data_IF_015297841041
#
_entry.id   IF_015297841041
#
_cell.length_a   1.000
_cell.length_b   1.000
_cell.length_c   1.000
_cell.angle_alpha   90.00
_cell.angle_beta   90.00
_cell.angle_gamma   90.00
#
_symmetry.space_group_name_H-M   'P 1'
#
loop_
_entity.id
_entity.type
_entity.pdbx_description
1 polymer ?
#
# COMPACT_ATOMS: atom_id res chain seq x y z
N UNK A 1 -24.54 -73.20 5.44
CA UNK A 1 -24.11 -71.93 4.36
C UNK A 1 -24.90 -71.20 4.70
N UNK A 2 -24.27 -70.45 5.49
CA UNK A 2 -24.93 -69.04 5.85
C UNK A 2 -24.76 -67.94 5.15
N UNK A 3 -24.90 -67.19 3.41
CA UNK A 3 -24.53 -65.95 3.19
C UNK A 3 -24.85 -64.82 4.08
N UNK A 4 -23.24 -64.18 4.55
CA UNK A 4 -23.59 -62.86 5.10
C UNK A 4 -23.59 -61.79 4.09
N UNK A 5 -24.81 -61.00 3.79
CA UNK A 5 -24.87 -59.42 2.94
C UNK A 5 -24.47 -58.68 3.11
N UNK A 6 -23.30 -58.21 3.16
CA UNK A 6 -22.52 -56.78 3.70
C UNK A 6 -22.95 -55.99 2.81
N UNK A 7 -23.86 -55.03 3.53
CA UNK A 7 -24.46 -53.80 2.88
C UNK A 7 -23.68 -52.74 3.02
N UNK A 8 -22.59 -52.06 2.39
CA UNK A 8 -22.21 -50.85 2.67
C UNK A 8 -23.09 -49.79 2.10
N UNK A 9 -22.87 -48.83 3.24
CA UNK A 9 -23.72 -48.16 3.11
C UNK A 9 -22.60 -47.42 3.01
N UNK A 10 -21.99 -46.47 2.06
CA UNK A 10 -21.59 -45.11 1.52
C UNK A 10 -22.64 -44.39 1.71
N UNK A 11 -22.49 -43.09 2.79
CA UNK A 11 -22.77 -41.88 3.01
C UNK A 11 -21.88 -41.05 2.40
N UNK A 12 -22.21 -41.05 1.22
CA UNK A 12 -21.64 -39.38 0.41
C UNK A 12 -22.41 -38.67 0.97
N UNK A 13 -21.31 -38.04 1.86
CA UNK A 13 -21.61 -36.44 1.99
C UNK A 13 -21.61 -35.62 1.21
N UNK A 14 -22.55 -35.43 -0.15
CA UNK A 14 -22.12 -34.50 -0.38
C UNK A 14 -22.76 -33.08 0.45
N UNK A 15 -21.62 -32.69 1.42
CA UNK A 15 -21.36 -31.33 1.19
C UNK A 15 -20.71 -30.76 0.02
N UNK A 16 -21.98 -30.55 -0.95
CA UNK A 16 -22.24 -29.18 -2.04
C UNK A 16 -21.96 -28.08 -1.20
N UNK A 17 -20.12 -27.67 -1.30
CA UNK A 17 -19.84 -26.22 -1.05
C UNK A 17 -20.46 -25.64 -1.67
N UNK A 18 -21.35 -24.82 -1.39
CA UNK A 18 -22.00 -23.77 -1.69
C UNK A 18 -20.56 -22.77 -1.89
N UNK A 19 -20.63 -22.92 -3.33
CA UNK A 19 -19.75 -21.35 -3.74
C UNK A 19 -20.50 -20.25 -3.46
N UNK A 20 -19.96 -19.86 -1.80
CA UNK A 20 -20.42 -18.61 -1.80
C UNK A 20 -20.51 -17.61 -2.72
N UNK A 21 -21.44 -17.30 -2.97
CA UNK A 21 -21.66 -16.34 -4.55
C UNK A 21 -20.54 -15.00 -3.72
N UNK A 22 -19.27 -15.20 -5.01
CA UNK A 22 -18.41 -14.18 -4.59
C UNK A 22 -18.93 -13.08 -5.06
N UNK A 23 -18.95 -11.74 -3.88
CA UNK A 23 -19.74 -10.76 -4.01
C UNK A 23 -19.18 -9.67 -5.49
N UNK A 24 -20.05 -9.48 -6.71
CA UNK A 24 -19.34 -9.16 -7.71
C UNK A 24 -17.89 -8.05 -7.28
N UNK A 25 -16.80 -8.03 -7.74
CA UNK A 25 -15.96 -7.56 -7.46
C UNK A 25 -16.05 -5.86 -7.39
N UNK A 26 -15.66 -4.84 -6.45
CA UNK A 26 -15.76 -3.98 -6.77
C UNK A 26 -15.30 -2.87 -8.07
N UNK A 27 -16.67 -2.43 -8.85
CA UNK A 27 -16.04 -1.56 -9.90
C UNK A 27 -14.82 -0.69 -9.59
N UNK A 28 -13.81 -0.83 -10.79
CA UNK A 28 -13.13 0.47 -10.66
C UNK A 28 -13.02 1.77 -9.76
N UNK A 29 -12.67 1.93 -8.17
CA UNK A 29 -12.75 3.19 -8.00
C UNK A 29 -12.65 4.23 -9.37
N UNK A 30 -13.85 5.16 -9.27
CA UNK A 30 -13.78 6.52 -9.91
C UNK A 30 -12.50 7.23 -10.01
N UNK A 31 -11.69 7.19 -9.73
CA UNK A 31 -10.07 7.96 -10.07
C UNK A 31 -9.77 7.76 -11.48
N UNK A 32 -9.76 6.52 -12.45
CA UNK A 32 -10.11 6.81 -13.34
C UNK A 32 -10.35 7.70 -14.58
N UNK A 33 -11.30 8.01 -13.54
CA UNK A 33 -11.93 9.51 -14.35
C UNK A 33 -10.93 10.77 -14.35
N UNK A 34 -10.22 10.87 -13.11
CA UNK A 34 -9.88 11.80 -12.99
C UNK A 34 -7.88 11.10 -13.03
N UNK A 35 -7.45 10.18 -14.13
CA UNK A 35 -6.19 9.77 -14.44
C UNK A 35 -5.43 10.86 -14.39
N UNK A 36 -3.87 10.63 -13.78
CA UNK A 36 -2.89 12.13 -13.52
C UNK A 36 -2.75 12.85 -14.73
N UNK A 37 -3.50 14.59 -13.66
CA UNK A 37 -3.84 15.25 -14.33
C UNK A 37 -2.86 15.63 -15.41
N UNK A 38 -3.05 15.80 -16.81
CA UNK A 38 -1.84 16.33 -17.91
C UNK A 38 -1.92 17.71 -17.95
N UNK A 39 -0.78 17.81 -18.26
CA UNK A 39 0.61 16.64 -18.53
C UNK A 39 1.19 15.95 -17.20
N UNK A 40 0.71 15.17 -17.19
CA UNK A 40 1.53 14.01 -16.25
C UNK A 40 2.88 14.63 -16.58
N UNK A 41 4.17 14.60 -15.46
CA UNK A 41 5.71 14.73 -16.15
C UNK A 41 6.19 13.26 -15.57
N UNK A 42 6.90 12.68 -16.81
CA UNK A 42 7.30 11.46 -16.36
C UNK A 42 8.53 11.02 -15.72
N UNK A 43 8.99 11.92 -15.18
CA UNK A 43 9.72 12.38 -14.44
C UNK A 43 9.90 12.62 -13.17
N UNK A 44 9.83 12.06 -12.01
CA UNK A 44 9.74 11.78 -10.89
C UNK A 44 10.49 12.44 -9.36
N UNK A 45 11.49 12.36 -10.31
CA UNK A 45 12.58 12.75 -9.60
C UNK A 45 12.93 12.29 -8.25
N UNK A 46 12.89 11.08 -7.46
CA UNK A 46 12.38 10.72 -6.61
C UNK A 46 13.77 10.75 -5.95
N UNK A 47 13.90 11.24 -4.60
CA UNK A 47 15.05 11.05 -3.70
C UNK A 47 15.64 9.60 -3.66
N UNK A 48 16.67 9.26 -2.87
CA UNK A 48 17.08 8.23 -2.69
C UNK A 48 15.91 7.49 -1.25
N UNK A 49 16.19 8.54 -0.10
CA UNK A 49 15.42 8.56 0.80
C UNK A 49 13.84 8.39 0.61
N UNK A 50 13.11 8.58 -0.56
CA UNK A 50 11.74 8.40 -1.12
C UNK A 50 11.53 7.38 -1.24
N UNK A 51 12.44 6.45 -2.06
CA UNK A 51 12.32 5.79 -2.81
C UNK A 51 12.33 4.13 -1.54
N UNK A 52 13.10 4.94 -0.75
CA UNK A 52 13.70 3.69 0.43
C UNK A 52 12.26 3.83 1.06
N UNK A 53 11.61 4.74 1.48
CA UNK A 53 10.74 5.09 2.48
C UNK A 53 9.07 4.59 2.09
N UNK A 54 9.29 4.49 0.79
CA UNK A 54 8.12 3.66 0.07
C UNK A 54 8.32 2.25 -0.33
N UNK A 55 9.64 2.17 -0.39
CA UNK A 55 9.66 0.56 -0.54
C UNK A 55 9.41 0.41 0.94
N UNK A 56 10.05 0.45 2.00
CA UNK A 56 9.57 0.24 3.69
C UNK A 56 8.11 0.06 3.68
N UNK A 57 7.37 0.96 3.19
CA UNK A 57 5.46 1.53 3.85
C UNK A 57 4.92 0.24 2.93
N UNK A 58 5.55 0.00 1.69
CA UNK A 58 5.15 -0.82 0.99
C UNK A 58 5.01 -2.33 1.35
N UNK A 59 6.00 -2.50 2.34
CA UNK A 59 6.34 -4.00 2.87
C UNK A 59 5.72 -3.71 4.17
N UNK A 60 5.77 -2.54 4.56
CA UNK A 60 3.96 -2.66 5.91
C UNK A 60 3.05 -3.10 5.56
N UNK A 61 2.79 -2.34 4.68
CA UNK A 61 1.43 -3.19 3.65
C UNK A 61 1.38 -4.33 3.49
N UNK A 62 1.79 -5.06 2.71
CA UNK A 62 2.01 -6.60 2.34
C UNK A 62 2.05 -7.13 3.74
N UNK A 63 2.78 -7.05 4.84
CA UNK A 63 2.88 -7.49 5.84
C UNK A 63 1.29 -7.50 6.85
N UNK A 64 0.55 -6.23 6.35
CA UNK A 64 -1.21 -6.08 6.96
C UNK A 64 -2.21 -6.47 5.77
N UNK A 65 -1.87 -7.27 4.66
CA UNK A 65 -2.51 -7.74 3.84
C UNK A 65 -1.99 -9.39 4.17
N UNK A 66 -1.41 -9.90 4.45
CA UNK A 66 -1.01 -11.53 4.93
C UNK A 66 -1.64 -11.41 6.28
N UNK A 67 -1.91 -10.57 7.32
CA UNK A 67 -2.51 -10.53 8.23
C UNK A 67 -3.90 -10.34 7.86
N UNK A 68 -4.53 -9.76 7.05
CA UNK A 68 -5.66 -10.06 6.71
C UNK A 68 -6.42 -11.08 5.99
N UNK A 69 -5.41 -11.63 5.50
CA UNK A 69 -5.81 -12.83 4.93
C UNK A 69 -5.97 -14.11 5.74
N UNK A 70 -5.09 -14.27 6.66
CA UNK A 70 -4.87 -15.12 7.96
C UNK A 70 -5.83 -14.56 8.88
N UNK A 71 -6.33 -13.48 9.36
CA UNK A 71 -7.49 -13.31 10.24
C UNK A 71 -8.61 -12.84 9.68
N UNK A 72 -8.82 -12.14 8.82
CA UNK A 72 -10.18 -11.18 7.63
C UNK A 72 -9.86 -10.02 8.27
N UNK A 73 -10.89 -9.44 7.71
CA UNK A 73 -10.76 -7.80 7.70
C UNK A 73 -10.77 -7.38 9.35
N UNK A 74 -10.41 -7.09 9.89
CA UNK A 74 -10.29 -6.85 11.21
C UNK A 74 -10.12 -5.20 11.48
N UNK A 75 -11.12 -4.27 11.88
CA UNK A 75 -10.92 -3.00 11.65
C UNK A 75 -9.98 -2.29 12.74
N UNK A 76 -8.75 -1.79 12.42
CA UNK A 76 -7.96 -1.32 13.59
C UNK A 76 -6.71 -0.08 13.42
N UNK A 77 -6.44 0.75 13.94
CA UNK A 77 -5.82 2.12 13.36
C UNK A 77 -4.54 1.56 14.48
N UNK A 78 -3.61 1.82 13.68
CA UNK A 78 -2.06 1.13 14.18
C UNK A 78 -1.04 2.96 14.60
N UNK A 79 -0.14 3.14 15.36
CA UNK A 79 0.55 4.29 15.27
C UNK A 79 1.65 4.09 13.95
N UNK A 80 2.38 4.70 13.05
CA UNK A 80 3.09 4.33 12.34
C UNK A 80 4.38 5.37 11.94
N UNK A 81 5.41 5.07 12.16
CA UNK A 81 6.95 5.83 12.19
C UNK A 81 7.91 5.49 10.57
N UNK A 82 7.89 6.11 9.79
CA UNK A 82 9.36 5.97 9.18
C UNK A 82 10.01 7.01 8.98
N UNK A 83 11.81 6.08 8.88
CA UNK A 83 12.69 7.45 9.04
C UNK A 83 13.91 6.76 8.17
N UNK A 84 13.99 7.31 6.99
CA UNK A 84 15.42 7.35 6.46
C UNK A 84 16.11 8.59 6.11
N UNK A 85 17.56 8.75 6.28
CA UNK A 85 18.30 9.47 6.37
C UNK A 85 19.55 9.16 5.44
N UNK A 86 20.39 10.10 4.87
CA UNK A 86 21.67 9.77 3.91
C UNK A 86 22.81 9.74 4.64
N UNK A 87 22.69 10.13 6.51
CA UNK A 87 24.04 9.97 7.17
C UNK A 87 24.24 8.41 8.17
N UNK A 88 23.23 7.77 7.64
CA UNK A 88 23.84 5.91 7.56
C UNK A 88 23.19 5.46 8.91
N UNK A 89 22.31 5.93 9.13
CA UNK A 89 21.01 5.37 10.46
C UNK A 89 20.43 4.83 9.38
N UNK A 90 20.46 2.93 9.89
CA UNK A 90 19.55 2.02 9.12
C UNK A 90 18.07 2.48 8.75
N UNK A 91 17.56 2.52 7.66
CA UNK A 91 16.61 2.96 7.52
C UNK A 91 15.48 1.87 8.13
N UNK A 92 14.03 2.78 8.64
CA UNK A 92 13.20 1.54 9.14
C UNK A 92 11.96 2.46 9.36
N UNK A 93 11.07 1.18 9.06
CA UNK A 93 9.13 1.99 9.10
C UNK A 93 8.93 0.97 10.83
N UNK A 94 8.48 1.23 11.35
CA UNK A 94 7.71 0.76 12.83
C UNK A 94 6.12 1.39 12.94
N UNK A 95 5.61 0.19 12.93
CA UNK A 95 4.47 -0.20 13.34
C UNK A 95 3.62 -0.64 14.54
N UNK A 96 3.03 0.20 14.90
CA UNK A 96 2.70 -0.15 16.69
C UNK A 96 3.74 0.46 17.28
N UNK A 97 3.20 1.06 18.79
CA UNK A 97 4.06 1.58 19.60
C UNK A 97 4.52 0.47 21.45
N UNK A 98 3.42 -0.98 21.47
CA UNK A 98 3.83 -1.76 22.35
C UNK A 98 4.18 -2.67 21.72
N UNK A 99 4.92 -3.24 22.23
CA UNK A 99 5.93 -5.01 21.95
C UNK A 99 4.98 -5.83 21.48
N UNK A 100 3.47 -6.00 21.99
CA UNK A 100 2.52 -7.17 21.66
C UNK A 100 2.00 -6.50 19.84
N UNK A 101 2.30 -5.42 19.44
CA UNK A 101 1.17 -4.32 18.52
C UNK A 101 2.48 -3.88 17.29
N UNK A 102 3.82 -4.22 17.85
CA UNK A 102 5.39 -3.69 16.91
C UNK A 102 5.35 -4.61 15.78
N UNK A 103 5.89 -4.12 14.86
CA UNK A 103 6.45 -4.81 13.86
C UNK A 103 7.41 -3.90 12.95
N UNK A 104 8.63 -4.17 12.87
CA UNK A 104 9.81 -2.96 12.50
C UNK A 104 10.30 -3.79 11.61
N UNK A 105 10.42 -2.90 10.25
CA UNK A 105 10.69 -3.35 9.41
C UNK A 105 12.01 -2.28 8.51
N UNK A 106 13.54 -2.92 8.11
CA UNK A 106 14.31 -2.32 8.07
C UNK A 106 15.19 -2.73 6.74
N UNK A 107 15.96 -1.84 5.95
CA UNK A 107 16.72 -1.70 4.95
C UNK A 107 17.96 -2.58 5.12
N UNK A 108 17.98 -3.65 4.63
CA UNK A 108 19.18 -4.28 4.55
C UNK A 108 20.48 -3.93 3.71
N UNK A 109 19.90 -3.81 2.66
CA UNK A 109 20.94 -3.77 1.55
C UNK A 109 20.45 -2.58 -0.02
N UNK A 110 21.26 -1.86 -0.55
CA UNK A 110 20.86 -0.97 -1.63
C UNK A 110 21.94 -1.95 -2.82
N UNK A 111 21.36 -2.47 -3.67
CA UNK A 111 22.73 -2.92 -4.63
C UNK A 111 21.84 -2.14 -5.92
N UNK A 112 23.28 -1.61 -6.79
CA UNK A 112 22.94 -0.46 -7.63
C UNK A 112 22.87 -1.71 -9.34
N UNK A 113 21.42 -2.27 -9.68
CA UNK A 113 20.90 -2.38 -11.15
C UNK A 113 21.57 -2.01 -12.36
N UNK A 114 22.06 -0.81 -12.34
CA UNK A 114 22.61 -0.03 -13.65
C UNK A 114 20.83 -0.30 -14.23
N UNK A 115 21.35 -0.09 -15.86
CA UNK A 115 20.10 0.03 -16.53
C UNK A 115 18.71 -0.69 -16.09
N UNK A 116 18.67 -1.99 -15.09
CA UNK A 116 17.13 -2.20 -14.18
C UNK A 116 17.15 -1.91 -13.20
N UNK A 117 17.65 -0.46 -12.93
CA UNK A 117 17.31 0.28 -11.22
C UNK A 117 18.20 0.14 -10.65
N UNK A 118 17.25 0.55 -9.06
CA UNK A 118 18.35 0.19 -7.65
C UNK A 118 17.56 -0.75 -7.22
N UNK A 119 18.13 -1.69 -6.73
CA UNK A 119 17.36 -2.74 -5.76
C UNK A 119 17.35 -2.25 -4.33
N UNK A 120 15.98 -2.34 -3.64
CA UNK A 120 16.26 -2.10 -2.20
C UNK A 120 16.00 -3.25 -1.53
N UNK A 121 16.77 -4.09 -0.52
CA UNK A 121 16.23 -5.30 0.43
C UNK A 121 15.97 -5.01 1.26
N UNK A 122 14.58 -5.31 1.87
CA UNK A 122 14.12 -4.75 3.66
C UNK A 122 13.85 -6.33 3.62
N UNK A 123 13.81 -6.31 5.12
CA UNK A 123 13.92 -7.48 5.77
C UNK A 123 13.27 -7.39 7.69
N UNK A 124 13.02 -8.27 7.97
CA UNK A 124 12.50 -7.96 9.68
C UNK A 124 13.71 -8.96 10.48
N UNK A 125 14.15 -8.06 11.37
CA UNK A 125 15.12 -8.65 12.41
C UNK A 125 15.00 -9.60 13.42
N UNK A 126 13.76 -8.83 14.44
CA UNK A 126 12.88 -9.47 15.14
C UNK A 126 11.37 -10.00 14.71
N UNK A 127 11.04 -10.88 15.07
CA UNK A 127 9.41 -11.33 15.29
C UNK A 127 8.51 -10.11 15.36
N UNK A 128 7.59 -9.70 14.97
CA UNK A 128 7.01 -8.95 15.22
C UNK A 128 5.12 -8.98 15.04
N UNK A 129 4.44 -7.98 15.45
CA UNK A 129 3.20 -8.14 15.57
C UNK A 129 2.58 -6.87 14.75
N UNK A 130 1.20 -8.10 14.90
CA UNK A 130 0.11 -6.59 13.54
C UNK A 130 -1.29 -6.65 14.73
N UNK A 131 -1.96 -5.83 15.66
CA UNK A 131 -3.17 -6.66 16.27
C UNK A 131 -3.45 -7.99 16.66
N UNK A 132 -1.82 -7.60 17.68
CA UNK A 132 -2.13 -9.30 18.75
C UNK A 132 -1.78 -10.41 17.48
N UNK A 133 -1.48 -9.82 16.34
CA UNK A 133 -0.95 -11.29 15.24
C UNK A 133 -0.02 -11.42 15.03
N UNK A 134 0.97 -12.68 15.46
CA UNK A 134 2.45 -12.25 15.17
C UNK A 134 2.66 -13.02 13.42
N UNK A 135 3.73 -11.70 13.01
CA UNK A 135 4.21 -11.73 11.98
C UNK A 135 6.02 -11.87 12.20
N UNK A 136 6.40 -12.35 11.26
CA UNK A 136 7.76 -13.09 11.70
C UNK A 136 8.22 -13.13 10.09
N UNK A 137 9.53 -13.28 9.47
CA UNK A 137 10.29 -13.49 8.72
C UNK A 137 10.28 -12.84 7.21
N UNK A 138 9.66 -11.45 7.29
CA UNK A 138 10.15 -10.68 6.56
C UNK A 138 10.72 -10.49 5.53
N UNK A 139 11.24 -10.85 4.37
CA UNK A 139 12.09 -10.54 3.48
C UNK A 139 11.24 -9.46 1.98
N UNK A 140 12.19 -8.73 1.67
CA UNK A 140 11.42 -7.67 0.77
C UNK A 140 12.37 -7.59 -0.90
N UNK A 141 11.96 -7.59 -1.40
CA UNK A 141 13.16 -6.64 -2.97
C UNK A 141 12.13 -5.67 -3.40
N UNK A 142 12.25 -4.62 -3.53
CA UNK A 142 12.01 -3.66 -4.30
C UNK A 142 12.85 -2.97 -5.39
N UNK A 143 12.52 -3.15 -6.26
CA UNK A 143 13.78 -2.69 -7.85
C UNK A 143 12.58 -1.56 -8.13
N UNK A 144 13.42 0.10 -7.83
CA UNK A 144 13.17 1.00 -8.81
C UNK A 144 14.16 1.66 -9.95
N UNK A 145 12.91 1.66 -10.82
CA UNK A 145 13.44 1.84 -12.32
C UNK A 145 13.59 3.70 -12.73
N UNK A 146 14.25 4.18 -12.56
CA UNK A 146 14.33 5.63 -12.95
C UNK A 146 13.98 6.03 -14.41
N UNK A 147 14.05 5.11 -15.56
CA UNK A 147 13.56 5.51 -16.42
C UNK A 147 12.41 5.43 -17.09
N UNK A 148 11.69 4.36 -16.37
CA UNK A 148 10.36 4.29 -16.49
C UNK A 148 9.59 4.94 -15.08
N UNK A 149 10.00 5.62 -13.98
CA UNK A 149 9.69 5.99 -12.96
C UNK A 149 8.42 4.39 -12.42
N UNK A 150 8.49 3.55 -12.29
CA UNK A 150 8.49 2.10 -12.04
C UNK A 150 8.84 1.17 -10.49
N UNK A 151 8.08 0.60 -9.69
CA UNK A 151 8.46 -0.20 -8.45
C UNK A 151 8.06 -1.21 -8.87
N UNK A 152 8.67 -2.20 -8.73
CA UNK A 152 8.19 -3.87 -8.88
C UNK A 152 8.78 -4.40 -7.59
N UNK A 153 8.30 -4.92 -6.94
CA UNK A 153 8.64 -5.91 -5.57
C UNK A 153 8.01 -7.28 -5.30
N UNK A 154 8.71 -7.81 -4.62
CA UNK A 154 8.82 -9.33 -4.10
C UNK A 154 8.99 -9.65 -2.54
N UNK A 155 7.95 -9.75 -2.05
CA UNK A 155 7.94 -10.37 -0.90
C UNK A 155 7.82 -11.56 -0.67
N UNK A 156 8.17 -12.22 0.71
CA UNK A 156 7.97 -13.29 1.38
C UNK A 156 7.50 -12.66 3.25
N UNK A 157 6.51 -13.20 3.46
CA UNK A 157 6.08 -13.22 4.96
C UNK A 157 5.21 -14.31 5.62
N UNK A 158 5.76 -14.77 6.76
CA UNK A 158 4.70 -16.02 7.31
C UNK A 158 3.96 -14.84 8.95
N UNK A 159 2.45 -15.60 8.53
CA UNK A 159 1.96 -15.11 9.60
C UNK A 159 1.34 -16.28 10.27
N UNK A 160 1.23 -16.35 11.84
CA UNK A 160 0.61 -17.03 12.69
C UNK A 160 -0.77 -16.93 12.10
N UNK A 161 -1.51 -18.35 11.76
CA UNK A 161 -3.13 -17.92 11.52
C UNK A 161 -3.88 -18.49 12.82
N UNK A 162 -5.30 -18.20 12.50
CA UNK A 162 -6.38 -18.48 13.92
C UNK A 162 -5.85 -19.72 14.25
N UNK A 163 -5.40 -20.87 14.10
CA UNK A 163 -5.14 -22.58 14.42
C UNK A 163 -3.57 -22.38 15.03
N UNK A 164 -3.22 -21.39 15.03
CA UNK A 164 -1.26 -21.64 15.66
C UNK A 164 -0.34 -22.27 14.29
N UNK A 165 -0.85 -22.33 13.50
CA UNK A 165 0.28 -22.98 12.50
C UNK A 165 0.71 -21.12 11.64
N UNK A 166 2.20 -21.32 11.15
CA UNK A 166 2.64 -20.35 10.42
C UNK A 166 1.70 -20.22 8.61
N UNK A 167 1.76 -19.52 8.71
CA UNK A 167 0.74 -19.71 6.91
C UNK A 167 2.12 -18.66 6.17
N UNK A 168 2.61 -19.15 5.24
CA UNK A 168 3.96 -18.55 3.76
C UNK A 168 3.10 -17.84 3.26
N UNK A 169 3.20 -16.37 3.43
CA UNK A 169 2.74 -15.81 2.28
C UNK A 169 3.72 -15.04 1.23
N UNK A 170 3.28 -15.21 -0.04
CA UNK A 170 4.44 -14.06 -0.89
C UNK A 170 3.26 -13.46 -1.63
N UNK A 171 4.47 -12.05 -2.27
CA UNK A 171 3.38 -10.76 -2.52
C UNK A 171 4.52 -10.57 -4.00
N UNK A 172 3.28 -9.84 -4.68
CA UNK A 172 3.87 -9.51 -5.89
C UNK A 172 3.55 -7.90 -6.08
N UNK A 173 4.01 -6.87 -6.35
CA UNK A 173 3.76 -5.45 -6.55
C UNK A 173 4.20 -4.86 -7.73
N UNK A 174 3.64 -4.01 -8.47
CA UNK A 174 4.29 -3.09 -9.44
C UNK A 174 3.35 -2.00 -9.39
N UNK A 175 4.19 -0.83 -9.05
CA UNK A 175 3.32 0.29 -9.19
C UNK A 175 4.18 1.24 -10.14
N UNK A 176 3.70 2.56 -10.65
CA UNK A 176 4.24 3.51 -11.74
C UNK A 176 3.96 4.80 -10.48
N UNK A 177 4.88 5.49 -10.67
CA UNK A 177 5.19 7.36 -10.09
C UNK A 177 4.88 7.91 -10.99
N UNK A 178 4.31 8.99 -10.57
CA UNK A 178 3.74 10.29 -11.46
C UNK A 178 4.14 11.67 -10.49
N UNK A 179 4.41 12.60 -11.14
CA UNK A 179 4.54 13.78 -10.58
C UNK A 179 3.01 14.78 -10.72
N UNK A 180 2.54 15.38 -9.94
CA UNK A 180 1.71 16.08 -10.53
C UNK A 180 2.03 17.53 -11.33
N UNK A 181 1.07 17.93 -11.80
CA UNK A 181 1.31 19.16 -12.95
C UNK A 181 1.84 20.51 -12.19
N UNK A 182 3.37 20.82 -13.24
CA UNK A 182 3.97 21.66 -13.14
C UNK A 182 3.03 23.10 -13.85
N UNK A 183 2.20 22.82 -15.01
CA UNK A 183 1.06 23.69 -15.53
C UNK A 183 0.29 24.53 -14.37
N UNK A 184 0.86 26.18 -14.54
CA UNK A 184 -0.14 26.94 -14.20
C UNK A 184 -1.11 27.01 -15.01
N UNK A 185 -2.44 26.84 -14.62
CA UNK A 185 -3.48 27.38 -15.29
C UNK A 185 -3.54 27.45 -16.91
N UNK A 186 -3.48 26.41 -17.83
CA UNK A 186 -4.18 25.95 -19.05
C UNK A 186 -5.51 25.79 -18.74
N UNK A 187 -6.46 26.30 -18.28
CA UNK A 187 -7.85 25.97 -18.31
C UNK A 187 -8.96 27.49 -17.91
N UNK A 188 -7.72 28.59 -17.75
CA UNK A 188 -8.67 29.73 -17.75
C UNK A 188 -8.76 30.49 -19.09
N UNK A 189 -10.03 30.01 -19.52
CA UNK A 189 -11.03 30.54 -20.75
C UNK A 189 -9.92 31.82 -21.75
N UNK A 190 -9.78 31.87 -22.85
CA UNK A 190 -10.01 33.07 -23.38
C UNK A 190 -10.79 33.69 -23.49
N UNK A 191 -10.75 34.56 -22.78
CA UNK A 191 -11.76 36.15 -22.37
C UNK A 191 -10.86 37.04 -21.87
N UNK A 192 -10.32 38.09 -22.47
CA UNK A 192 -9.74 39.08 -22.09
C UNK A 192 -10.04 40.06 -20.85
N UNK A 193 -9.04 40.18 -20.19
CA UNK A 193 -9.61 40.93 -18.93
C UNK A 193 -7.85 41.00 -18.35
N UNK A 194 -7.55 42.54 -17.98
CA UNK A 194 -6.20 42.64 -17.57
C UNK A 194 -6.49 42.85 -15.68
N UNK A 195 -6.19 41.73 -15.15
CA UNK A 195 -6.20 41.44 -14.04
C UNK A 195 -4.77 40.66 -13.38
N UNK A 196 -3.87 41.24 -12.83
CA UNK A 196 -2.76 40.67 -12.45
C UNK A 196 -3.24 39.31 -10.79
N UNK A 197 -4.15 38.66 -11.02
CA UNK A 197 -3.80 38.03 -9.76
C UNK A 197 -3.33 36.78 -10.51
N UNK A 198 -2.18 36.65 -9.76
CA UNK A 198 -1.18 35.61 -9.51
C UNK A 198 -1.69 34.46 -9.01
N UNK A 199 -2.50 33.63 -9.47
CA UNK A 199 -2.62 32.21 -8.58
C UNK A 199 -1.47 31.44 -8.27
N UNK A 200 -1.25 31.45 -7.08
CA UNK A 200 -0.14 30.60 -6.44
C UNK A 200 -0.49 28.90 -6.97
N UNK A 201 0.21 29.17 -8.41
CA UNK A 201 0.85 27.70 -8.84
C UNK A 201 2.23 26.85 -8.40
N UNK A 202 1.95 26.70 -7.14
CA UNK A 202 3.22 26.73 -6.59
C UNK A 202 3.19 25.13 -6.03
N UNK A 203 2.36 24.47 -4.87
CA UNK A 203 2.17 23.56 -4.39
C UNK A 203 2.07 21.46 -5.11
N UNK A 204 1.39 21.71 -6.28
CA UNK A 204 1.61 20.73 -7.09
C UNK A 204 3.05 20.25 -8.00
N UNK A 205 3.56 21.28 -8.09
CA UNK A 205 5.18 20.51 -8.17
C UNK A 205 5.73 19.47 -7.28
N UNK A 206 5.13 19.79 -5.69
CA UNK A 206 5.81 19.01 -4.46
C UNK A 206 4.93 17.50 -4.23
N UNK A 207 4.18 17.31 -5.29
CA UNK A 207 3.30 16.16 -5.41
C UNK A 207 3.64 14.88 -6.00
N UNK A 208 3.82 13.99 -5.44
CA UNK A 208 3.60 12.68 -6.18
C UNK A 208 3.05 11.96 -5.93
N UNK A 209 2.30 10.94 -6.87
CA UNK A 209 1.13 10.42 -6.89
C UNK A 209 1.65 8.76 -7.11
N UNK A 210 1.07 7.72 -6.76
CA UNK A 210 1.52 6.02 -6.98
C UNK A 210 0.06 5.61 -7.30
N UNK A 211 0.47 4.68 -8.68
CA UNK A 211 -0.82 3.33 -8.67
C UNK A 211 -0.45 2.15 -9.11
N UNK A 212 -0.38 1.38 -8.60
CA UNK A 212 -0.10 -0.42 -8.56
C UNK A 212 -1.57 -1.10 -8.34
N UNK A 213 -0.54 -2.07 -9.18
CA UNK A 213 -1.37 -3.69 -8.22
C UNK A 213 -0.66 -4.60 -7.77
N UNK A 214 -1.22 -4.79 -6.73
CA UNK A 214 -0.19 -6.38 -5.77
C UNK A 214 -1.44 -7.10 -5.88
N UNK A 215 -0.82 -8.63 -6.07
CA UNK A 215 -1.32 -9.90 -6.15
C UNK A 215 -0.48 -10.11 -4.40
N UNK A 216 -1.66 -10.85 -3.49
CA UNK A 216 -0.90 -12.04 -2.34
C UNK A 216 -1.36 -13.60 -2.36
N UNK A 217 -0.55 -14.36 -2.52
CA UNK A 217 0.01 -15.69 -2.98
C UNK A 217 0.33 -16.63 -1.16
N UNK A 218 -0.72 -17.44 -1.26
CA UNK A 218 -0.27 -18.76 -0.28
C UNK A 218 0.17 -19.94 -0.63
N UNK A 219 0.94 -20.31 -0.09
CA UNK A 219 1.77 -21.23 -0.59
C UNK A 219 1.88 -21.48 -2.05
N UNK A 220 1.66 -20.13 -2.83
CA UNK A 220 2.45 -19.96 -4.39
C UNK A 220 0.58 -20.54 -4.64
N UNK A 221 -0.30 -20.17 -4.65
CA UNK A 221 -1.42 -20.05 -4.98
C UNK A 221 -1.73 -18.87 -4.49
N UNK A 222 -2.63 -17.97 -5.75
CA UNK A 222 -3.47 -16.98 -5.57
C UNK A 222 -4.39 -16.48 -4.45
N UNK A 223 -4.36 -15.58 -3.60
CA UNK A 223 -5.54 -15.44 -3.19
C UNK A 223 -6.17 -14.46 -2.66
N UNK A 224 -5.48 -13.68 -2.92
CA UNK A 224 -5.97 -11.90 -2.62
C UNK A 224 -4.88 -10.79 -3.93
N UNK A 225 -6.35 -10.30 -4.42
CA UNK A 225 -5.51 -8.62 -5.06
C UNK A 225 -6.02 -7.58 -4.62
N UNK A 226 -5.18 -6.41 -4.60
CA UNK A 226 -5.39 -5.14 -3.91
C UNK A 226 -4.62 -4.16 -5.29
N UNK A 227 -5.97 -2.98 -5.48
CA UNK A 227 -5.16 -1.68 -6.03
C UNK A 227 -4.64 -1.11 -4.88
N UNK A 228 -3.68 -0.30 -5.32
CA UNK A 228 -2.84 0.40 -4.61
C UNK A 228 -3.35 1.74 -5.38
N UNK A 229 -2.93 2.80 -4.40
CA UNK A 229 -2.67 4.37 -4.95
C UNK A 229 -2.28 5.17 -3.80
N UNK A 230 -1.61 6.23 -3.99
CA UNK A 230 -0.56 6.92 -2.75
C UNK A 230 -0.98 8.58 -3.95
N UNK A 231 -0.54 9.18 -2.61
CA UNK A 231 -0.26 11.07 -2.95
C UNK A 231 0.41 11.19 -1.69
N UNK A 232 2.11 11.74 -2.19
CA UNK A 232 2.89 12.58 -1.14
C UNK A 232 3.44 13.75 -1.80
N UNK A 233 3.05 15.02 -0.78
CA UNK A 233 3.48 16.04 -0.57
C UNK A 233 5.04 16.13 0.07
N UNK A 234 6.24 16.55 -0.76
CA UNK A 234 7.34 16.85 -0.67
C UNK A 234 7.20 18.41 0.81
N UNK A 235 8.12 18.33 1.32
CA UNK A 235 8.49 19.69 2.08
C UNK A 235 8.39 20.74 1.50
N UNK A 236 8.01 21.99 1.63
CA UNK A 236 8.08 22.81 0.85
C UNK A 236 8.57 24.46 1.83
N UNK A 237 8.48 24.39 3.40
CA UNK A 237 8.55 25.25 4.15
C UNK A 237 7.64 24.56 5.07
N UNK A 238 6.93 23.27 5.45
CA UNK A 238 5.68 23.24 6.02
C UNK A 238 6.24 21.11 5.66
N UNK A 239 5.30 20.90 6.39
CA UNK A 239 5.18 19.20 6.93
C UNK A 239 4.87 18.96 5.47
N UNK A 240 6.02 17.88 4.80
CA UNK A 240 5.55 17.10 3.92
C UNK A 240 4.12 15.99 4.43
N UNK A 241 3.99 15.74 3.37
CA UNK A 241 2.24 14.55 4.20
C UNK A 241 2.08 13.19 3.35
N UNK A 242 1.84 11.93 3.48
CA UNK A 242 1.85 10.60 2.69
C UNK A 242 1.03 10.15 3.08
N UNK A 243 0.29 9.83 2.08
CA UNK A 243 -0.93 8.36 1.98
C UNK A 243 -0.47 7.51 1.19
N UNK A 244 -1.08 6.89 1.48
CA UNK A 244 -1.11 5.55 1.03
C UNK A 244 -2.78 4.43 1.43
N UNK A 245 -3.23 3.97 -0.02
CA UNK A 245 -4.68 3.43 0.00
C UNK A 245 -4.34 1.69 -0.46
N UNK A 246 -4.83 0.77 0.34
CA UNK A 246 -4.81 -0.69 -1.09
C UNK A 246 -6.22 -0.89 -0.42
N UNK A 247 -7.01 -1.01 -1.54
CA UNK A 247 -8.54 -1.59 -1.45
C UNK A 247 -8.22 -3.31 -1.98
N UNK A 248 -8.57 -3.91 -0.93
CA UNK A 248 -9.14 -5.40 -2.10
C UNK A 248 -9.89 -5.81 -2.49
N UNK A 249 -9.71 -6.55 -3.50
CA UNK A 249 -10.43 -6.92 -5.03
C UNK A 249 -11.08 -7.94 -4.92
N UNK A 250 -10.56 -8.95 -4.24
CA UNK A 250 -10.72 -10.51 -4.18
C UNK A 250 -10.99 -10.40 -2.61
N UNK A 251 -11.99 -11.38 -2.47
CA UNK A 251 -12.38 -11.81 -0.86
C UNK A 251 -13.88 -11.54 -0.62
N UNK A 252 -14.16 -13.08 0.74
CA UNK A 252 -15.12 -12.55 1.20
C UNK A 252 -15.93 -11.42 1.81
N UNK A 253 -15.05 -10.51 1.98
CA UNK A 253 -15.07 -8.72 2.78
C UNK A 253 -14.30 -7.80 2.27
N UNK A 254 -15.56 -6.91 1.80
CA UNK A 254 -14.00 -5.55 1.67
C UNK A 254 -12.91 -5.43 2.28
N UNK A 255 -12.30 -4.82 2.39
CA UNK A 255 -10.86 -4.86 2.87
C UNK A 255 -9.94 -3.44 2.74
N UNK A 256 -9.68 -2.24 3.26
CA UNK A 256 -9.11 -0.97 3.19
C UNK A 256 -8.14 -1.10 3.95
N UNK A 257 -7.08 -0.76 3.26
CA UNK A 257 -5.69 -0.67 4.47
C UNK A 257 -4.68 0.59 3.68
N UNK A 258 -5.20 2.17 5.25
CA UNK A 258 -5.37 2.82 4.59
C UNK A 258 -3.81 3.67 5.51
N UNK A 259 -2.49 3.99 4.77
CA UNK A 259 -1.62 4.98 5.61
C UNK A 259 -1.77 6.39 5.09
N UNK A 260 -2.05 7.34 6.34
CA UNK A 260 -1.46 8.79 6.87
C UNK A 260 -0.41 9.47 7.52
N UNK A 261 0.50 10.15 6.83
CA UNK A 261 2.06 10.35 7.60
C UNK A 261 1.87 11.74 7.10
N UNK A 262 2.31 12.55 8.06
CA UNK A 262 3.27 13.78 8.14
C UNK A 262 4.43 13.84 9.09
N UNK A 263 5.19 14.68 8.77
CA UNK A 263 6.97 15.03 8.86
C UNK A 263 7.74 15.83 7.73
N UNK A 264 8.99 15.25 7.82
CA UNK A 264 9.69 15.85 6.92
C UNK A 264 9.97 14.54 5.84
N UNK A 265 9.98 15.57 4.62
CA UNK A 265 10.25 14.96 3.11
C UNK A 265 10.72 15.73 2.47
N UNK A 266 12.17 15.44 2.85
CA UNK A 266 13.25 16.53 1.83
C UNK A 266 14.24 15.60 1.10
N UNK A 267 15.26 16.22 0.11
CA UNK A 267 16.34 15.15 -0.47
C UNK A 267 16.95 14.42 0.58
N UNK A 268 17.37 15.19 1.99
CA UNK A 268 18.39 14.18 2.48
C UNK A 268 17.86 13.29 3.71
N UNK A 269 16.02 13.44 3.93
CA UNK A 269 15.42 12.41 4.99
C UNK A 269 14.34 12.67 4.99
N UNK A 270 13.57 11.05 5.21
CA UNK A 270 12.34 11.08 5.23
C UNK A 270 11.91 10.37 6.13
N UNK A 271 11.77 11.25 7.16
CA UNK A 271 10.96 11.22 8.54
C UNK A 271 9.40 11.43 8.54
N UNK A 272 7.97 10.65 9.10
CA UNK A 272 6.90 11.04 8.99
C UNK A 272 6.52 10.21 9.89
N UNK A 273 5.94 10.62 10.68
CA UNK A 273 4.82 9.57 11.33
C UNK A 273 3.13 9.88 11.67
N UNK A 274 2.42 8.75 11.70
CA UNK A 274 0.49 8.65 11.60
C UNK A 274 0.52 7.41 11.91
N UNK A 275 -0.05 6.98 11.05
CA UNK A 275 -0.96 6.25 11.45
C UNK A 275 -1.28 5.06 10.10
N UNK A 276 -1.31 3.20 10.50
CA UNK A 276 -1.88 2.65 9.20
C UNK A 276 -3.46 2.25 10.01
N UNK A 277 -4.35 2.16 9.23
CA UNK A 277 -5.49 1.97 9.47
C UNK A 277 -5.97 0.70 8.39
N UNK A 278 -6.62 -0.21 8.86
CA UNK A 278 -7.29 -1.48 8.31
C UNK A 278 -9.03 -1.42 9.01
N UNK A 279 -9.80 -1.21 7.98
CA UNK A 279 -10.87 -1.11 7.57
C UNK A 279 -11.85 -2.10 6.81
N UNK A 280 -13.39 -2.14 6.93
CA UNK A 280 -14.23 -3.37 6.30
C UNK A 280 -14.47 -2.28 4.91
N UNK A 281 -13.94 -1.13 4.70
CA UNK A 281 -14.84 -0.24 3.88
C UNK A 281 -14.63 -1.17 2.62
N UNK A 282 -15.92 -0.63 1.79
CA UNK A 282 -15.64 -0.93 0.04
C UNK A 282 -14.87 -0.04 -0.34
N UNK A 283 -14.09 -0.96 -0.95
CA UNK A 283 -13.84 0.16 -2.63
C UNK A 283 -14.97 0.83 -3.24
N UNK A 284 -14.93 2.12 -2.85
CA UNK A 284 -15.72 3.18 -2.85
C UNK A 284 -15.71 3.54 -4.73
N UNK A 285 -16.72 3.10 -5.34
CA UNK A 285 -16.98 4.26 -6.68
C UNK A 285 -16.86 5.63 -5.89
N UNK A 286 -15.92 6.60 -5.36
CA UNK A 286 -16.36 7.74 -4.60
C UNK A 286 -16.71 8.66 -5.81
N UNK A 287 -17.47 9.53 -5.73
CA UNK A 287 -17.66 10.49 -6.49
C UNK A 287 -17.44 11.77 -5.44
N UNK A 288 -16.39 12.46 -5.63
CA UNK A 288 -15.63 13.42 -4.68
C UNK A 288 -17.20 13.90 -3.83
N UNK A 289 -16.62 13.94 -2.46
CA UNK A 289 -18.09 15.25 -1.81
C UNK A 289 -19.03 14.54 -0.97
N UNK A 290 -19.36 13.27 -0.96
CA UNK A 290 -19.91 13.51 0.11
C UNK A 290 -19.47 13.33 1.80
N UNK A 291 -20.20 13.86 2.48
CA UNK A 291 -19.96 14.00 4.17
C UNK A 291 -20.30 12.59 4.96
N UNK A 292 -19.10 11.91 5.87
CA UNK A 292 -19.32 11.35 6.42
C UNK A 292 -18.30 9.57 5.61
N UNK A 293 -17.58 9.95 4.77
CA UNK A 293 -16.76 9.25 3.66
C UNK A 293 -15.28 9.39 4.64
N UNK A 294 -14.41 8.02 4.89
CA UNK A 294 -12.93 8.40 5.42
C UNK A 294 -12.67 8.70 4.40
N UNK A 295 -11.76 10.31 4.73
CA UNK A 295 -10.87 11.17 3.96
C UNK A 295 -10.36 10.61 2.92
N UNK A 296 -10.98 10.68 1.42
CA UNK A 296 -10.01 10.00 0.06
C UNK A 296 -8.24 10.88 0.35
N UNK A 297 -7.48 10.11 -0.30
CA UNK A 297 -6.30 10.83 -0.92
C UNK A 297 -6.24 11.79 -0.48
N UNK A 298 -7.35 12.94 -0.94
CA UNK A 298 -7.43 14.36 -1.25
C UNK A 298 -7.98 15.00 -0.02
N UNK A 299 -8.09 14.01 1.03
CA UNK A 299 -8.87 14.52 2.12
C UNK A 299 -7.93 14.18 3.53
N UNK A 300 -6.77 13.34 3.41
CA UNK A 300 -5.87 12.92 4.23
C UNK A 300 -4.22 13.81 4.21
N UNK A 301 -3.96 14.19 3.12
CA UNK A 301 -3.26 15.65 2.79
C UNK A 301 -4.24 16.80 2.42
N UNK A 302 -4.79 17.27 3.50
CA UNK A 302 -5.24 18.73 3.95
C UNK A 302 -5.05 19.71 2.79
N UNK A 303 -5.87 19.59 1.29
CA UNK A 303 -5.58 20.97 0.52
C UNK A 303 -6.78 21.06 0.29
#
# INVERSE_FOLDING_TARGET
>A
MTKINILAAAIAVASVSSLAAAAPPPGAPSVYNNGPFTPAMNVTNLSEQERVAYALLEGIMQSAEAKIHAHGCQAVTLPLSVYVDAVGTTPTATLGAQANDRLILSLKTVVDGGFRGKTYNLGQDVAGFINGTPVFGYLGTMIYNSANNMMLGNMEVNVLSSNWVPNKFTGHVVKDFYMGSAVGSEGAGAGGGDDQGRVEGTDEQHLVFDWGLQSLLKESYPVEKYWQRSKSRRSDGGNGQTAFVKDRLVGVTPCRIAIALSGLNQVDIFWQTGSLTISTLKPAEVTPGQPGVPAEISSIVGF
#
